data_IF_294391612214
#
_entry.id   IF_294391612214
#
_cell.length_a   1.000
_cell.length_b   1.000
_cell.length_c   1.000
_cell.angle_alpha   90.00
_cell.angle_beta   90.00
_cell.angle_gamma   90.00
#
_symmetry.space_group_name_H-M   'P 1'
#
loop_
_entity.id
_entity.type
_entity.pdbx_description
1 polymer ?
#
# COMPACT_ATOMS: atom_id res chain seq x y z
N UNK A 1 73.69 -24.28 -35.71
CA UNK A 1 73.69 -22.45 -36.44
C UNK A 1 73.12 -21.54 -35.38
N UNK A 2 73.59 -20.25 -35.52
CA UNK A 2 73.39 -19.40 -34.33
C UNK A 2 72.30 -19.61 -33.47
N UNK A 3 71.92 -19.39 -32.09
CA UNK A 3 71.20 -18.73 -31.27
C UNK A 3 71.29 -17.12 -31.31
N UNK A 4 70.83 -16.36 -32.11
CA UNK A 4 70.70 -14.74 -31.64
C UNK A 4 69.47 -14.35 -30.73
N UNK A 5 70.36 -14.64 -29.28
CA UNK A 5 69.33 -13.99 -28.10
C UNK A 5 69.91 -12.89 -28.20
N UNK A 6 68.21 -12.08 -28.65
CA UNK A 6 67.96 -10.79 -28.76
C UNK A 6 68.25 -10.20 -27.39
N UNK A 7 69.26 -9.74 -26.89
CA UNK A 7 68.86 -9.16 -25.23
C UNK A 7 67.88 -8.06 -25.30
N UNK A 8 67.03 -8.32 -24.39
CA UNK A 8 65.85 -7.62 -24.12
C UNK A 8 66.23 -6.13 -23.30
N UNK A 9 65.87 -5.24 -24.21
CA UNK A 9 66.54 -4.10 -23.69
C UNK A 9 65.82 -3.89 -22.45
N UNK A 10 66.17 -2.93 -21.62
CA UNK A 10 65.67 -2.68 -20.60
C UNK A 10 63.91 -1.84 -21.03
N UNK A 11 63.66 -1.12 -21.98
CA UNK A 11 63.17 -0.55 -22.75
C UNK A 11 61.83 -1.68 -23.24
N UNK A 12 62.46 -3.11 -23.72
CA UNK A 12 61.48 -3.83 -24.06
C UNK A 12 60.75 -4.52 -22.85
N UNK A 13 61.11 -4.80 -21.84
CA UNK A 13 60.99 -5.08 -20.38
C UNK A 13 60.18 -4.60 -19.79
N UNK A 14 60.12 -2.56 -19.89
CA UNK A 14 59.32 -1.82 -19.64
C UNK A 14 57.85 -2.27 -20.09
N UNK A 15 57.74 -2.07 -21.66
CA UNK A 15 57.10 -2.00 -22.59
C UNK A 15 56.36 -3.45 -22.46
N UNK A 16 56.71 -4.56 -22.27
CA UNK A 16 56.11 -5.59 -21.92
C UNK A 16 55.34 -5.41 -20.50
N UNK A 17 56.19 -4.56 -19.47
CA UNK A 17 55.41 -4.46 -18.02
C UNK A 17 53.89 -3.71 -18.93
N UNK A 18 54.06 -2.85 -18.54
CA UNK A 18 52.94 -2.00 -19.39
C UNK A 18 52.20 -2.82 -20.14
N UNK A 19 52.26 -3.46 -21.07
CA UNK A 19 51.00 -4.16 -21.84
C UNK A 19 50.63 -5.12 -21.02
N UNK A 20 51.21 -6.16 -20.07
CA UNK A 20 49.98 -6.59 -18.81
C UNK A 20 49.84 -6.26 -17.88
N UNK A 21 50.29 -4.92 -17.43
CA UNK A 21 49.27 -3.74 -16.77
C UNK A 21 47.78 -3.23 -17.37
N UNK A 22 48.08 -3.19 -18.41
CA UNK A 22 47.32 -2.69 -19.47
C UNK A 22 45.97 -3.60 -19.42
N UNK A 23 46.57 -5.22 -20.04
CA UNK A 23 45.75 -6.16 -20.50
C UNK A 23 45.27 -6.85 -19.09
N UNK A 24 45.91 -6.82 -17.90
CA UNK A 24 45.06 -7.25 -16.45
C UNK A 24 44.13 -5.96 -16.21
N UNK A 25 44.28 -4.84 -16.48
CA UNK A 25 43.09 -3.82 -15.99
C UNK A 25 42.28 -3.64 -17.06
N UNK A 26 42.35 -4.21 -18.53
CA UNK A 26 40.55 -4.34 -19.21
C UNK A 26 40.37 -5.48 -19.09
N UNK A 27 41.13 -6.75 -18.50
CA UNK A 27 40.11 -7.96 -17.86
C UNK A 27 39.49 -7.91 -16.98
N UNK A 28 39.99 -6.89 -15.79
CA UNK A 28 39.37 -6.82 -14.52
C UNK A 28 38.14 -5.52 -14.89
N UNK A 29 38.23 -4.67 -15.64
CA UNK A 29 37.10 -3.74 -16.36
C UNK A 29 36.43 -4.42 -17.15
N UNK A 30 37.11 -5.79 -18.14
CA UNK A 30 35.37 -6.33 -18.56
C UNK A 30 35.13 -7.23 -17.93
N UNK A 31 35.64 -7.89 -17.00
CA UNK A 31 35.13 -8.54 -15.69
C UNK A 31 34.07 -8.00 -15.05
N UNK A 32 34.33 -6.92 -14.48
CA UNK A 32 33.17 -6.03 -13.75
C UNK A 32 32.17 -5.72 -14.19
N UNK A 33 32.69 -5.13 -15.63
CA UNK A 33 31.43 -4.71 -16.37
C UNK A 33 30.26 -5.69 -16.90
N UNK A 34 31.08 -7.40 -16.76
CA UNK A 34 29.66 -8.02 -17.68
C UNK A 34 28.77 -8.44 -15.90
N UNK A 35 29.80 -8.34 -15.15
CA UNK A 35 29.05 -8.95 -13.46
C UNK A 35 27.91 -7.76 -13.57
N UNK A 36 28.39 -6.63 -13.71
CA UNK A 36 27.46 -5.58 -13.64
C UNK A 36 26.02 -5.62 -14.76
N UNK A 37 26.36 -6.23 -15.95
CA UNK A 37 25.20 -6.15 -16.65
C UNK A 37 24.43 -8.11 -16.60
N UNK A 38 24.79 -8.95 -15.55
CA UNK A 38 24.53 -9.86 -15.78
C UNK A 38 23.49 -10.10 -14.14
N UNK A 39 23.91 -8.95 -13.55
CA UNK A 39 23.00 -8.75 -11.66
C UNK A 39 22.50 -7.63 -12.11
N UNK A 40 20.92 -7.36 -13.18
CA UNK A 40 20.41 -6.46 -12.96
C UNK A 40 19.28 -6.25 -11.24
N UNK A 41 19.39 -7.04 -11.10
CA UNK A 41 19.18 -7.19 -9.16
C UNK A 41 20.11 -7.02 -8.33
N UNK A 42 21.09 -6.61 -8.69
CA UNK A 42 22.14 -5.57 -7.66
C UNK A 42 22.02 -4.24 -7.30
N UNK A 43 21.49 -3.77 -8.49
CA UNK A 43 21.21 -2.25 -8.45
C UNK A 43 19.72 -2.03 -8.16
N UNK A 44 18.74 -3.07 -7.90
CA UNK A 44 17.49 -2.95 -7.63
C UNK A 44 17.74 -3.06 -6.06
N UNK A 45 18.30 -3.98 -5.79
CA UNK A 45 18.82 -4.61 -4.29
C UNK A 45 19.60 -3.38 -3.33
N UNK A 46 20.01 -3.26 -3.61
CA UNK A 46 21.26 -1.55 -3.29
C UNK A 46 19.86 -0.13 -3.25
N UNK A 47 19.16 -0.40 -4.58
CA UNK A 47 18.15 0.98 -4.12
C UNK A 47 17.26 0.55 -2.98
N UNK A 48 16.96 -1.03 -3.38
CA UNK A 48 15.98 -1.50 -1.51
C UNK A 48 16.66 -1.00 -0.74
N UNK A 49 17.82 -1.13 -0.31
CA UNK A 49 18.72 -1.04 0.63
C UNK A 49 18.48 0.23 0.98
N UNK A 50 18.75 1.46 0.19
CA UNK A 50 18.78 2.90 0.15
C UNK A 50 17.97 3.45 0.71
N UNK A 51 16.42 3.25 0.32
CA UNK A 51 15.24 3.08 0.30
C UNK A 51 14.53 3.05 1.64
N UNK A 52 15.06 1.67 2.54
CA UNK A 52 15.26 0.80 3.56
C UNK A 52 15.92 1.90 4.53
N UNK A 53 16.93 2.23 4.11
CA UNK A 53 17.73 2.99 5.15
C UNK A 53 17.24 4.37 5.44
N UNK A 54 16.63 4.91 4.41
CA UNK A 54 16.54 6.05 4.26
C UNK A 54 14.86 6.28 5.26
N UNK A 55 14.07 5.36 5.12
CA UNK A 55 12.84 4.88 6.23
C UNK A 55 13.38 4.62 7.29
N UNK A 56 14.28 3.74 7.35
CA UNK A 56 14.37 3.55 8.98
C UNK A 56 15.09 4.60 9.57
N UNK A 57 16.07 5.41 8.70
CA UNK A 57 16.59 7.01 9.71
C UNK A 57 15.57 7.88 9.83
N UNK A 58 14.29 7.70 9.17
CA UNK A 58 13.00 8.68 9.12
C UNK A 58 12.04 7.77 10.28
N UNK A 59 11.92 6.96 10.40
CA UNK A 59 11.84 6.09 11.84
C UNK A 59 12.69 6.22 13.02
N UNK A 60 13.48 6.80 12.82
CA UNK A 60 14.27 7.32 13.84
C UNK A 60 13.24 8.74 15.10
N UNK A 61 12.47 8.02 15.59
CA UNK A 61 11.65 8.55 16.71
C UNK A 61 13.15 8.51 18.00
N UNK A 62 14.10 9.27 17.88
CA UNK A 62 14.64 9.51 19.18
C UNK A 62 15.52 8.39 19.42
N UNK A 63 16.59 7.93 19.30
CA UNK A 63 17.57 7.55 20.48
C UNK A 63 17.48 6.03 20.18
N UNK A 64 16.12 5.22 20.28
CA UNK A 64 16.31 4.08 20.97
C UNK A 64 16.75 2.85 19.48
N UNK A 65 16.50 3.27 18.00
CA UNK A 65 16.18 2.47 17.06
C UNK A 65 17.20 2.80 16.54
N UNK A 66 18.14 3.72 15.92
CA UNK A 66 19.50 3.61 15.72
C UNK A 66 20.41 2.79 15.38
N UNK A 67 20.70 1.99 16.76
CA UNK A 67 21.04 0.64 16.87
C UNK A 67 20.75 -0.59 16.90
N UNK A 68 19.35 -0.87 16.03
CA UNK A 68 18.98 -1.84 15.52
C UNK A 68 19.40 -2.09 14.07
N UNK A 69 19.91 -1.07 12.99
CA UNK A 69 19.84 -0.65 11.65
C UNK A 69 21.16 -0.95 11.77
N UNK A 70 22.40 -1.33 12.42
CA UNK A 70 23.39 -2.04 12.24
C UNK A 70 23.41 -3.45 12.02
N UNK A 71 22.44 -3.93 12.57
CA UNK A 71 22.11 -5.71 12.81
C UNK A 71 21.39 -6.06 11.86
N UNK A 72 20.86 -5.43 11.12
CA UNK A 72 19.92 -6.05 9.81
C UNK A 72 20.51 -6.96 9.08
N UNK A 73 19.80 -7.73 8.83
CA UNK A 73 20.53 -9.05 8.17
C UNK A 73 19.51 -8.87 6.09
N UNK A 74 20.24 -9.06 5.16
CA UNK A 74 19.93 -8.52 4.30
C UNK A 74 18.61 -8.72 3.72
N UNK A 75 17.87 -10.54 4.59
CA UNK A 75 15.99 -10.57 4.26
C UNK A 75 15.15 -9.23 5.13
N UNK A 76 16.08 -8.97 6.59
CA UNK A 76 15.12 -7.89 6.67
C UNK A 76 15.24 -6.27 6.45
N UNK A 77 16.52 -6.50 5.54
CA UNK A 77 16.48 -5.10 4.88
C UNK A 77 15.32 -4.95 3.31
N UNK A 78 15.25 -6.50 3.09
CA UNK A 78 14.21 -6.39 1.91
C UNK A 78 12.57 -5.94 2.45
N UNK A 79 12.43 -6.50 3.60
CA UNK A 79 11.48 -5.84 4.01
C UNK A 79 11.27 -4.85 4.54
N UNK A 80 12.53 -3.89 5.41
CA UNK A 80 12.68 -2.48 5.80
C UNK A 80 12.06 -1.69 4.24
N UNK A 81 12.19 -2.00 3.42
CA UNK A 81 11.20 -1.24 2.54
C UNK A 81 10.02 -0.88 2.55
N UNK A 82 8.76 -2.03 3.23
CA UNK A 82 8.03 -1.86 3.23
C UNK A 82 7.21 -1.06 4.39
N UNK A 83 8.35 -0.59 5.12
CA UNK A 83 7.85 -0.09 6.47
C UNK A 83 7.44 0.88 5.63
N UNK A 84 6.31 1.36 6.77
CA UNK A 84 5.68 3.31 6.83
C UNK A 84 5.60 3.40 8.44
N UNK A 85 6.69 4.40 8.83
CA UNK A 85 6.65 5.00 9.82
C UNK A 85 5.20 5.27 10.00
N UNK A 86 4.79 5.90 11.55
CA UNK A 86 3.72 6.48 12.11
C UNK A 86 3.80 7.90 11.57
N UNK A 87 4.70 8.48 11.27
CA UNK A 87 4.38 10.28 10.58
C UNK A 87 4.28 9.69 9.06
N UNK A 88 4.82 9.21 8.31
CA UNK A 88 4.54 9.08 7.12
C UNK A 88 2.81 8.55 6.46
N UNK A 89 2.18 8.40 7.85
CA UNK A 89 0.75 7.58 7.69
C UNK A 89 -0.31 8.75 7.83
N UNK A 90 -0.66 9.22 6.45
CA UNK A 90 -1.08 10.11 6.06
C UNK A 90 -2.84 10.35 5.88
N UNK A 91 -3.09 9.14 6.67
CA UNK A 91 -4.67 9.09 7.37
C UNK A 91 -5.12 8.26 8.70
N UNK A 92 -6.00 9.64 8.99
CA UNK A 92 -6.65 9.81 10.46
C UNK A 92 -8.12 9.23 10.46
N UNK A 93 -8.51 8.52 11.74
CA UNK A 93 -9.69 8.20 12.19
C UNK A 93 -10.86 9.69 11.66
N UNK A 94 -10.39 10.67 11.23
CA UNK A 94 -11.32 11.85 10.92
C UNK A 94 -11.33 11.57 8.87
N UNK A 95 -10.95 10.63 8.48
CA UNK A 95 -10.78 10.22 7.29
C UNK A 95 -11.38 9.26 7.11
N UNK A 96 -12.25 8.84 7.69
CA UNK A 96 -12.68 7.55 8.11
C UNK A 96 -13.91 8.23 8.26
N UNK A 97 -14.99 7.77 7.48
CA UNK A 97 -16.80 8.20 7.75
C UNK A 97 -17.81 6.66 7.85
N UNK A 98 -18.65 6.99 9.11
CA UNK A 98 -19.43 5.99 8.78
C UNK A 98 -19.13 4.81 9.92
N UNK A 99 -17.96 4.69 10.28
CA UNK A 99 -17.67 2.88 11.07
C UNK A 99 -17.30 3.95 12.72
N UNK A 100 -17.94 4.03 13.07
CA UNK A 100 -17.68 5.09 14.37
C UNK A 100 -17.87 4.22 15.59
N UNK A 101 -19.27 3.01 15.89
CA UNK A 101 -19.13 2.03 15.91
C UNK A 101 -17.33 0.56 16.45
N UNK A 102 -17.17 0.45 14.72
CA UNK A 102 -16.16 -0.67 15.04
C UNK A 102 -14.44 0.58 14.91
N UNK A 103 -14.70 1.73 14.98
CA UNK A 103 -13.73 2.55 14.86
C UNK A 103 -13.81 2.74 16.55
N UNK A 104 -14.54 2.66 17.68
CA UNK A 104 -14.62 2.46 18.84
C UNK A 104 -14.12 1.44 19.70
N UNK A 105 -14.45 0.26 18.97
CA UNK A 105 -14.32 -1.34 19.18
C UNK A 105 -12.72 -1.35 19.02
N UNK A 106 -11.93 -1.18 18.26
CA UNK A 106 -10.86 -1.27 17.29
C UNK A 106 -10.05 -0.51 18.37
N UNK A 107 -10.78 0.87 19.01
CA UNK A 107 -9.84 1.80 19.77
C UNK A 107 -9.40 0.98 21.37
N UNK A 108 -10.79 0.54 22.08
CA UNK A 108 -10.79 -0.44 23.11
C UNK A 108 -10.08 -1.54 22.89
N UNK A 109 -9.89 -2.17 21.90
CA UNK A 109 -9.51 -3.40 21.96
C UNK A 109 -7.81 -3.33 21.73
N UNK A 110 -7.40 -3.17 20.70
CA UNK A 110 -6.24 -2.88 20.23
C UNK A 110 -5.07 -1.31 21.08
N UNK A 111 -6.28 -0.32 20.33
CA UNK A 111 -5.10 0.69 21.16
C UNK A 111 -4.95 1.41 22.59
N UNK A 112 -6.13 0.84 22.72
CA UNK A 112 -5.72 0.65 24.41
C UNK A 112 -5.03 0.30 25.18
N UNK A 113 -4.91 -1.22 24.77
CA UNK A 113 -3.79 -1.92 25.89
C UNK A 113 -2.36 -1.09 25.58
N UNK A 114 -2.55 -1.01 24.13
CA UNK A 114 -0.93 -0.47 23.80
C UNK A 114 -0.31 1.05 24.41
N UNK A 115 -1.33 2.03 24.30
CA UNK A 115 -1.08 3.09 25.10
C UNK A 115 -1.15 3.44 26.43
N UNK A 116 -1.89 2.10 27.00
CA UNK A 116 -1.71 2.24 28.95
C UNK A 116 -1.27 1.03 29.04
N UNK A 117 -0.36 0.72 28.61
CA UNK A 117 0.26 -0.46 29.57
C UNK A 117 0.28 -0.79 30.88
N UNK A 118 0.27 0.07 31.26
CA UNK A 118 0.49 -0.12 33.23
C UNK A 118 -0.94 -0.08 33.42
N UNK A 119 -2.15 0.19 33.39
CA UNK A 119 -3.45 -0.11 33.79
C UNK A 119 -3.95 -1.47 33.06
N UNK A 120 -2.81 -2.79 32.59
CA UNK A 120 -2.95 -3.67 32.04
C UNK A 120 -1.76 -4.60 32.05
N UNK A 121 -0.81 -4.37 33.30
CA UNK A 121 -0.10 -4.96 33.41
C UNK A 121 0.09 -5.59 34.63
N UNK A 122 -1.07 -5.91 35.34
CA UNK A 122 -1.62 -6.74 36.68
C UNK A 122 -1.79 -7.82 36.18
N UNK A 123 -2.61 -8.14 34.87
CA UNK A 123 -3.56 -9.27 34.20
C UNK A 123 -3.16 -9.62 32.99
N UNK A 124 -2.65 -10.91 32.73
CA UNK A 124 -2.22 -11.92 31.83
C UNK A 124 -3.43 -12.01 30.89
N UNK A 125 -4.76 -11.35 30.81
CA UNK A 125 -5.69 -11.73 30.37
C UNK A 125 -6.18 -10.54 29.37
N UNK A 126 -5.62 -8.99 29.90
CA UNK A 126 -5.89 -7.73 29.64
C UNK A 126 -5.14 -7.42 28.33
N UNK A 127 -4.08 -8.44 27.88
CA UNK A 127 -3.00 -8.55 26.74
C UNK A 127 -3.50 -7.99 25.31
N UNK A 128 -2.90 -7.13 24.44
CA UNK A 128 -3.37 -6.82 23.07
C UNK A 128 -3.74 -8.24 22.16
N UNK A 129 -4.43 -8.50 21.80
CA UNK A 129 -4.61 -9.17 20.70
C UNK A 129 -3.38 -9.24 20.02
N UNK A 130 -2.86 -10.32 19.60
CA UNK A 130 -1.31 -10.87 18.70
C UNK A 130 -2.36 -10.45 17.41
N UNK A 131 -3.24 -11.36 16.86
CA UNK A 131 -3.94 -11.73 16.09
C UNK A 131 -5.63 -10.87 16.04
N UNK A 132 -5.20 -9.90 14.69
CA UNK A 132 -6.76 -9.15 14.16
C UNK A 132 -7.18 -9.53 13.05
N UNK A 133 -8.23 -9.24 12.86
CA UNK A 133 -8.70 -9.74 11.22
C UNK A 133 -10.20 -9.02 10.75
N UNK A 134 -9.99 -8.31 9.90
CA UNK A 134 -11.06 -7.29 9.34
C UNK A 134 -11.14 -7.80 7.83
N UNK A 135 -12.75 -8.35 8.13
CA UNK A 135 -13.42 -8.72 7.04
C UNK A 135 -14.51 -8.27 6.37
N UNK A 136 -15.29 -8.08 5.36
CA UNK A 136 -16.30 -7.68 5.09
C UNK A 136 -16.03 -7.14 3.40
N UNK A 137 -17.25 -6.70 2.15
CA UNK A 137 -16.79 -6.53 1.71
C UNK A 137 -15.24 -5.48 0.39
N UNK A 138 -15.12 -5.14 -0.46
CA UNK A 138 -14.20 -5.01 -1.11
C UNK A 138 -14.57 -3.31 -1.59
N UNK A 139 -13.47 -2.88 -1.08
CA UNK A 139 -14.00 -1.36 -1.56
C UNK A 139 -14.55 -0.64 0.29
N UNK A 140 -14.26 -1.76 0.72
CA UNK A 140 -15.10 -1.00 2.45
C UNK A 140 -13.97 0.05 3.27
N UNK A 141 -12.95 -0.06 2.66
CA UNK A 141 -12.03 0.87 3.66
C UNK A 141 -11.25 0.18 4.35
N UNK A 142 -11.41 -1.24 4.31
CA UNK A 142 -10.25 -2.24 5.84
C UNK A 142 -9.25 -1.95 5.58
N UNK A 143 -8.16 -1.60 4.55
CA UNK A 143 -6.49 -1.06 4.54
C UNK A 143 -6.77 0.00 5.23
N UNK A 144 -8.00 1.31 4.74
CA UNK A 144 -7.47 2.63 5.61
C UNK A 144 -7.62 2.32 7.00
N UNK A 145 -8.93 1.47 7.56
CA UNK A 145 -9.28 1.45 8.91
C UNK A 145 -7.66 0.63 9.39
N UNK A 146 -6.77 0.08 8.91
CA UNK A 146 -5.75 -0.81 9.24
C UNK A 146 -4.64 0.39 9.38
N UNK A 147 -4.26 1.32 8.64
CA UNK A 147 -3.36 2.36 8.80
C UNK A 147 -3.78 3.38 9.53
N UNK A 148 -5.24 3.49 9.46
CA UNK A 148 -5.54 4.88 10.65
C UNK A 148 -5.31 4.28 11.87
N UNK A 149 -5.65 3.23 12.38
CA UNK A 149 -5.13 2.64 13.64
C UNK A 149 -3.63 2.63 13.90
N UNK A 150 -3.02 2.09 13.07
CA UNK A 150 -1.67 2.25 13.38
C UNK A 150 -0.74 3.74 13.77
N UNK A 151 -1.62 4.71 12.74
CA UNK A 151 -1.29 5.99 13.45
C UNK A 151 -1.39 6.64 14.87
N UNK A 152 -2.89 6.32 15.03
CA UNK A 152 -3.64 6.56 16.38
C UNK A 152 -2.96 5.90 17.18
N UNK A 153 -2.41 4.82 17.24
CA UNK A 153 -1.43 4.30 18.32
C UNK A 153 0.19 4.56 18.53
N UNK A 154 0.40 4.85 17.18
CA UNK A 154 1.71 5.38 17.08
C UNK A 154 2.46 4.56 17.00
N UNK A 155 2.26 3.44 16.61
CA UNK A 155 2.96 1.77 16.00
C UNK A 155 3.76 1.83 14.24
N UNK A 156 4.83 1.17 14.73
CA UNK A 156 5.10 1.20 13.46
C UNK A 156 4.31 0.14 11.88
N UNK A 157 4.17 0.38 10.95
CA UNK A 157 3.05 -0.15 9.73
C UNK A 157 3.73 -0.67 8.94
N UNK A 158 4.04 -2.55 8.83
CA UNK A 158 4.61 -3.26 7.53
C UNK A 158 3.75 -4.00 7.28
N UNK A 159 3.59 -3.28 6.18
CA UNK A 159 2.70 -3.58 4.84
C UNK A 159 3.13 -4.81 4.38
N UNK A 160 2.91 -6.06 4.50
CA UNK A 160 3.63 -6.81 3.92
C UNK A 160 2.79 -7.84 2.66
N UNK A 161 3.68 -7.37 1.09
CA UNK A 161 3.02 -7.91 0.18
C UNK A 161 3.14 -9.80 -0.50
N UNK A 162 2.31 -10.26 0.10
CA UNK A 162 2.25 -11.81 -0.41
C UNK A 162 2.95 -12.33 -1.36
N UNK A 163 3.54 -11.02 -2.73
CA UNK A 163 3.75 -11.60 -3.94
C UNK A 163 5.55 -11.75 -3.38
N UNK A 164 6.17 -10.81 -2.70
CA UNK A 164 7.17 -10.99 -2.50
C UNK A 164 7.93 -12.18 -1.38
N UNK A 165 6.86 -12.74 -0.98
CA UNK A 165 7.17 -14.17 -0.02
C UNK A 165 7.29 -15.49 -1.40
N UNK A 166 6.11 -15.05 -2.38
CA UNK A 166 6.15 -15.81 -3.29
C UNK A 166 6.85 -16.29 -4.72
N UNK A 167 7.90 -14.99 -4.72
CA UNK A 167 8.44 -14.93 -5.65
C UNK A 167 9.71 -15.44 -6.00
N UNK A 168 10.52 -15.75 -4.74
CA UNK A 168 11.95 -16.11 -4.97
C UNK A 168 12.39 -17.57 -4.26
N UNK A 169 13.24 -18.58 -5.08
CA UNK A 169 14.18 -19.48 -5.32
C UNK A 169 13.54 -20.54 -4.11
N UNK A 170 13.21 -21.78 -3.87
CA UNK A 170 12.79 -22.65 -2.81
C UNK A 170 13.73 -22.25 -1.67
N UNK A 171 13.62 -22.27 -0.52
CA UNK A 171 14.14 -21.66 0.42
C UNK A 171 14.72 -20.31 1.02
N UNK A 172 14.62 -19.24 0.23
CA UNK A 172 14.66 -17.89 0.15
C UNK A 172 13.11 -17.15 1.02
N UNK A 173 12.33 -17.60 0.61
CA UNK A 173 10.78 -17.70 0.77
C UNK A 173 10.90 -17.23 2.25
N UNK A 174 11.15 -18.72 3.13
CA UNK A 174 11.46 -19.45 4.26
C UNK A 174 11.91 -18.48 4.87
N UNK A 175 13.09 -17.87 4.79
CA UNK A 175 14.41 -16.65 5.50
C UNK A 175 13.24 -15.42 5.43
N UNK A 176 12.58 -15.11 4.17
CA UNK A 176 12.07 -13.87 4.19
C UNK A 176 11.11 -13.71 5.11
N UNK A 177 9.63 -14.94 5.00
CA UNK A 177 8.92 -14.90 6.54
C UNK A 177 9.40 -14.73 7.66
N UNK A 178 10.85 -15.50 7.89
CA UNK A 178 10.93 -15.16 9.32
C UNK A 178 11.98 -14.05 9.82
N UNK A 179 12.33 -13.11 8.51
CA UNK A 179 12.97 -11.81 8.41
C UNK A 179 12.00 -10.92 9.06
N UNK A 180 10.31 -11.05 8.57
CA UNK A 180 9.25 -10.06 8.74
C UNK A 180 8.99 -10.00 10.09
N UNK A 181 8.96 -11.39 11.12
CA UNK A 181 8.81 -11.40 12.09
C UNK A 181 9.74 -10.61 13.02
N UNK A 182 11.33 -11.08 12.56
CA UNK A 182 11.76 -10.25 13.67
C UNK A 182 12.27 -8.89 12.94
N UNK A 183 11.67 -8.47 11.63
CA UNK A 183 11.93 -6.94 11.68
C UNK A 183 10.85 -6.44 12.56
N UNK A 184 9.58 -6.80 12.56
CA UNK A 184 8.86 -6.89 13.70
C UNK A 184 8.93 -6.58 15.10
N UNK A 185 9.49 -7.49 15.40
CA UNK A 185 9.98 -7.60 17.01
C UNK A 185 10.91 -6.72 17.17
N UNK A 186 12.07 -6.47 16.64
CA UNK A 186 13.00 -5.18 16.58
C UNK A 186 12.38 -3.93 16.22
N UNK A 187 10.85 -3.49 15.75
CA UNK A 187 10.23 -2.24 15.75
C UNK A 187 9.28 -2.46 16.64
N UNK A 188 9.11 -2.96 17.83
CA UNK A 188 8.23 -3.25 18.81
C UNK A 188 7.88 -1.50 19.18
N UNK A 189 6.71 -1.01 19.49
CA UNK A 189 5.27 -2.10 19.01
C UNK A 189 4.72 -1.62 17.29
N UNK A 190 4.56 -2.46 17.24
CA UNK A 190 4.75 -2.83 15.48
C UNK A 190 3.00 -4.04 15.16
N UNK A 191 2.72 -3.37 14.05
CA UNK A 191 1.54 -3.77 13.02
C UNK A 191 1.68 -4.27 11.67
N UNK A 192 2.15 -5.58 11.66
CA UNK A 192 2.12 -6.23 10.30
C UNK A 192 0.82 -6.56 9.89
N UNK A 193 0.41 -5.68 8.90
CA UNK A 193 -0.97 -5.84 7.74
C UNK A 193 0.02 -6.94 6.85
N UNK A 194 -1.44 -7.72 6.86
CA UNK A 194 -1.63 -8.49 5.34
C UNK A 194 -2.62 -8.19 4.36
N UNK A 195 -2.78 -7.89 3.37
CA UNK A 195 -3.88 -7.74 2.87
C UNK A 195 -3.97 -8.87 1.90
N UNK A 196 -5.48 -8.94 1.44
CA UNK A 196 -6.27 -10.40 1.18
C UNK A 196 -6.03 -11.20 1.24
N UNK A 197 -5.40 -11.96 2.70
CA UNK A 197 -4.96 -12.95 3.66
C UNK A 197 -5.48 -13.89 3.59
N UNK A 198 -6.40 -13.93 2.94
CA UNK A 198 -7.05 -15.51 2.30
C UNK A 198 -5.80 -16.44 0.93
N UNK A 199 -5.52 -15.12 0.16
CA UNK A 199 -4.56 -15.48 -1.16
C UNK A 199 -3.68 -16.77 -0.85
N UNK A 200 -2.74 -16.30 0.93
CA UNK A 200 -1.56 -16.63 1.07
C UNK A 200 -1.96 -17.79 2.24
N UNK A 201 -3.12 -17.59 2.74
CA UNK A 201 -3.81 -18.45 3.91
C UNK A 201 -4.78 -19.06 4.01
N UNK A 202 -5.40 -19.73 2.48
CA UNK A 202 -6.27 -20.35 2.07
C UNK A 202 -6.12 -22.52 3.06
N UNK A 203 -7.62 -22.46 3.04
CA UNK A 203 -7.37 -23.97 3.01
C UNK A 203 -6.73 -24.89 2.17
N UNK A 204 -6.14 -26.18 2.25
CA UNK A 204 -4.98 -26.40 2.13
C UNK A 204 -5.93 -27.36 1.36
N UNK A 205 -5.76 -27.24 -0.58
CA UNK A 205 -6.21 -27.66 -1.31
C UNK A 205 -5.34 -29.12 -1.79
N UNK A 206 -5.98 -30.03 -2.51
CA UNK A 206 -4.87 -30.99 -3.43
C UNK A 206 -4.14 -30.56 -4.20
N UNK A 207 -4.14 -29.39 -4.92
CA UNK A 207 -3.41 -28.83 -5.28
C UNK A 207 -2.01 -27.44 -5.42
N UNK A 208 -2.28 -27.22 -3.65
CA UNK A 208 -1.34 -26.71 -3.09
C UNK A 208 -0.12 -26.81 -3.80
N UNK A 209 1.19 -26.48 -4.21
CA UNK A 209 2.47 -26.55 -4.13
C UNK A 209 3.27 -27.08 -2.81
N UNK A 210 4.05 -27.79 -2.79
CA UNK A 210 4.49 -28.34 -1.15
C UNK A 210 5.29 -26.88 -0.75
N UNK A 211 6.29 -26.58 -1.72
CA UNK A 211 6.77 -25.22 -1.05
C UNK A 211 5.61 -23.83 -0.25
N UNK A 212 4.69 -23.38 -0.55
CA UNK A 212 3.87 -23.06 -0.57
C UNK A 212 3.06 -23.60 0.82
N UNK A 213 2.44 -24.62 1.09
CA UNK A 213 2.20 -25.71 2.09
C UNK A 213 3.24 -25.41 3.33
N UNK A 214 4.78 -25.76 2.69
CA UNK A 214 5.99 -25.28 3.99
C UNK A 214 6.30 -24.05 4.57
N UNK A 215 5.87 -22.97 3.78
CA UNK A 215 5.64 -21.69 3.72
C UNK A 215 4.69 -21.48 5.15
N UNK A 216 3.41 -21.72 4.68
CA UNK A 216 2.52 -22.02 5.45
C UNK A 216 2.65 -22.18 6.81
N UNK A 217 3.01 -23.39 6.92
CA UNK A 217 3.62 -23.61 7.72
C UNK A 217 4.66 -23.25 8.87
N UNK A 218 5.84 -22.48 8.43
CA UNK A 218 6.83 -22.08 9.16
C UNK A 218 6.29 -20.39 9.74
N UNK A 219 5.09 -20.16 8.65
CA UNK A 219 4.86 -18.71 8.88
C UNK A 219 3.77 -19.17 10.44
N UNK A 220 2.81 -19.85 10.78
CA UNK A 220 2.34 -20.13 11.61
C UNK A 220 3.25 -20.38 13.03
N UNK A 221 4.20 -21.20 12.50
CA UNK A 221 5.25 -21.62 13.49
C UNK A 221 5.65 -20.41 13.95
N UNK A 222 6.13 -19.26 13.43
CA UNK A 222 6.55 -17.85 14.01
C UNK A 222 5.38 -17.21 14.23
N UNK A 223 4.69 -17.25 14.19
CA UNK A 223 3.22 -16.14 14.68
C UNK A 223 2.78 -16.86 15.62
N UNK A 224 3.29 -18.30 16.49
CA UNK A 224 2.97 -18.76 17.50
C UNK A 224 3.84 -18.32 19.17
N UNK A 225 5.50 -18.42 17.88
CA UNK A 225 6.34 -17.54 18.99
C UNK A 225 5.96 -16.47 19.77
N UNK A 226 5.50 -15.64 18.86
CA UNK A 226 4.88 -14.39 19.01
C UNK A 226 3.81 -14.10 19.92
N UNK A 227 3.19 -14.98 20.02
CA UNK A 227 1.82 -15.37 20.98
C UNK A 227 2.59 -15.74 22.20
N UNK A 228 3.35 -16.54 21.93
CA UNK A 228 4.04 -16.80 23.75
C UNK A 228 4.56 -16.18 23.93
N UNK A 229 4.93 -15.20 23.92
CA UNK A 229 6.05 -13.86 24.38
C UNK A 229 4.87 -13.13 25.08
N UNK A 230 4.87 -12.58 25.46
CA UNK A 230 3.71 -11.55 26.44
C UNK A 230 4.46 -10.63 26.79
N UNK A 231 5.70 -10.42 26.22
CA UNK A 231 6.73 -8.95 26.24
C UNK A 231 6.36 -8.54 24.98
N UNK A 232 6.07 -9.12 23.77
CA UNK A 232 5.99 -8.84 22.59
C UNK A 232 4.84 -7.93 22.20
N UNK A 233 4.96 -6.79 21.71
CA UNK A 233 4.00 -5.95 21.15
C UNK A 233 4.15 -5.63 19.67
N UNK A 234 4.21 -7.17 19.08
CA UNK A 234 3.97 -7.01 17.69
C UNK A 234 2.09 -7.74 17.30
N UNK A 235 1.64 -6.84 16.50
CA UNK A 235 0.16 -7.65 16.07
C UNK A 235 0.63 -8.03 14.85
N UNK A 236 -0.07 -8.83 14.38
CA UNK A 236 -0.64 -8.89 12.72
C UNK A 236 -2.01 -8.97 13.01
N UNK A 237 -2.64 -8.18 11.60
CA UNK A 237 -3.52 -7.80 11.22
C UNK A 237 -3.81 -8.16 9.49
N UNK A 238 -5.32 -8.85 9.54
CA UNK A 238 -5.67 -9.27 8.47
C UNK A 238 -6.60 -8.61 7.96
N UNK A 239 -6.82 -8.27 6.19
CA UNK A 239 -7.69 -8.08 5.77
C UNK A 239 -8.03 -9.00 4.66
N UNK A 240 -9.24 -9.66 4.75
CA UNK A 240 -10.18 -10.38 4.02
C UNK A 240 -11.40 -10.01 3.13
N UNK A 241 -11.70 -10.47 1.83
CA UNK A 241 -12.72 -10.39 1.34
C UNK A 241 -13.83 -11.69 1.49
N UNK A 242 -13.38 -12.74 1.94
CA UNK A 242 -13.74 -14.59 1.77
C UNK A 242 -13.35 -14.74 2.69
N UNK A 243 -14.17 -14.50 4.05
CA UNK A 243 -13.45 -15.08 5.55
C UNK A 243 -13.51 -16.58 5.46
N UNK A 244 -14.40 -17.05 4.94
CA UNK A 244 -14.77 -18.43 4.66
C UNK A 244 -14.04 -19.23 3.82
N UNK A 245 -12.59 -18.78 3.01
CA UNK A 245 -12.34 -19.19 2.14
C UNK A 245 -10.91 -19.57 3.23
N UNK A 246 -10.44 -18.59 4.45
CA UNK A 246 -9.62 -18.60 5.47
C UNK A 246 -9.20 -19.98 5.84
N UNK A 247 -8.27 -20.42 6.38
CA UNK A 247 -7.87 -21.84 6.60
C UNK A 247 -8.12 -21.29 8.23
N UNK A 248 -9.18 -22.54 9.61
CA UNK A 248 -9.16 -22.27 10.70
C UNK A 248 -8.44 -22.32 11.72
N UNK A 249 -7.36 -22.49 11.47
CA UNK A 249 -5.95 -22.53 11.78
C UNK A 249 -5.32 -21.13 12.28
N UNK A 250 -6.14 -20.28 10.96
CA UNK A 250 -5.32 -18.81 11.05
C UNK A 250 -6.83 -18.15 11.82
N UNK A 251 -8.00 -18.57 11.81
CA UNK A 251 -8.98 -17.95 12.03
C UNK A 251 -8.46 -17.88 13.81
N UNK A 252 -8.55 -19.09 14.17
CA UNK A 252 -7.85 -19.42 15.63
C UNK A 252 -6.71 -18.47 16.22
N UNK A 253 -5.48 -18.22 15.18
CA UNK A 253 -5.05 -16.92 15.75
C UNK A 253 -5.47 -15.37 15.81
N UNK A 254 -6.38 -15.50 14.90
CA UNK A 254 -6.82 -13.88 15.01
C UNK A 254 -8.56 -14.21 16.14
N UNK A 255 -8.48 -13.90 17.13
CA UNK A 255 -9.31 -13.91 17.92
C UNK A 255 -10.07 -12.95 17.75
N UNK A 256 -9.57 -11.75 17.84
CA UNK A 256 -10.48 -10.05 17.42
C UNK A 256 -10.92 -9.99 16.13
N UNK A 257 -11.45 -10.43 15.28
CA UNK A 257 -12.28 -10.51 14.19
C UNK A 257 -13.40 -9.41 14.00
N UNK A 258 -13.16 -8.59 13.47
CA UNK A 258 -14.34 -7.45 13.17
C UNK A 258 -14.91 -6.94 11.41
N UNK A 259 -15.86 -6.98 11.63
CA UNK A 259 -16.91 -6.58 10.44
C UNK A 259 -17.09 -5.59 10.12
N UNK A 260 -16.78 -4.87 8.54
CA UNK A 260 -16.68 -4.44 7.72
C UNK A 260 -18.02 -3.86 6.73
N UNK A 261 -19.02 -3.75 7.15
CA UNK A 261 -20.24 -3.37 6.34
C UNK A 261 -19.90 -2.95 4.93
N UNK A 262 -20.67 -2.94 4.11
CA UNK A 262 -21.23 -1.51 2.97
C UNK A 262 -21.97 -0.91 4.05
N UNK A 263 -21.66 0.70 3.41
CA UNK A 263 -22.32 1.98 3.90
C UNK A 263 -23.74 2.08 3.53
N UNK A 264 -24.67 2.36 4.95
CA UNK A 264 -25.97 2.52 4.82
C UNK A 264 -25.92 3.40 4.13
N UNK A 265 -27.23 4.30 3.92
CA UNK A 265 -27.67 5.49 3.03
C UNK A 265 -26.77 7.06 3.95
N UNK A 266 -27.03 6.75 5.07
CA UNK A 266 -26.66 8.38 6.07
C UNK A 266 -24.95 8.15 6.40
N UNK A 267 -24.24 7.00 5.82
CA UNK A 267 -23.05 6.45 5.86
C UNK A 267 -22.28 7.34 4.64
N UNK A 268 -23.37 6.86 3.87
CA UNK A 268 -22.67 7.01 1.88
C UNK A 268 -22.83 8.60 1.99
N UNK A 269 -23.80 9.14 2.38
CA UNK A 269 -23.73 10.89 2.42
C UNK A 269 -22.45 11.42 3.34
N UNK A 270 -22.21 11.21 4.63
CA UNK A 270 -21.08 11.17 5.85
C UNK A 270 -19.46 10.75 4.41
N UNK A 271 -19.56 9.83 3.89
CA UNK A 271 -18.47 9.40 2.88
C UNK A 271 -18.28 10.05 1.60
N UNK A 272 -19.16 10.65 0.79
CA UNK A 272 -19.41 11.26 0.10
C UNK A 272 -18.67 13.03 0.25
N UNK A 273 -19.40 13.46 1.43
CA UNK A 273 -19.25 14.66 2.22
C UNK A 273 -17.68 14.81 2.16
N UNK A 274 -16.99 13.51 2.72
CA UNK A 274 -15.68 13.55 3.10
C UNK A 274 -14.73 13.73 1.76
N UNK A 275 -15.02 12.84 0.85
CA UNK A 275 -14.36 12.45 -0.36
C UNK A 275 -14.65 14.30 -1.27
N UNK A 276 -15.33 14.62 -0.97
CA UNK A 276 -15.78 16.36 -1.84
C UNK A 276 -15.39 17.29 -0.92
N UNK A 277 -14.57 17.25 0.02
CA UNK A 277 -14.57 18.46 1.10
C UNK A 277 -13.03 18.94 0.68
N UNK A 278 -12.24 18.59 -0.09
CA UNK A 278 -10.83 18.38 -0.69
C UNK A 278 -11.51 19.41 -1.74
N UNK A 279 -12.26 19.60 -2.74
CA UNK A 279 -13.14 19.88 -4.06
C UNK A 279 -13.48 21.29 -4.31
N UNK A 280 -13.60 22.29 -5.13
CA UNK A 280 -14.54 22.97 -4.81
C UNK A 280 -16.12 22.62 -5.55
N UNK A 281 -16.78 22.49 -5.04
CA UNK A 281 -18.61 22.21 -4.63
C UNK A 281 -19.34 23.34 -4.83
N UNK A 282 -20.12 23.26 -5.67
CA UNK A 282 -21.58 23.81 -5.64
C UNK A 282 -22.32 24.15 -4.48
N UNK A 283 -23.32 24.88 -4.45
CA UNK A 283 -24.13 24.91 -3.31
C UNK A 283 -25.48 24.13 -3.39
N UNK A 284 -25.55 23.57 -4.88
CA UNK A 284 -26.37 22.84 -5.60
C UNK A 284 -26.84 21.16 -4.91
N UNK A 285 -25.35 20.45 -4.12
CA UNK A 285 -25.07 19.29 -3.57
C UNK A 285 -25.97 19.02 -2.54
N UNK A 286 -27.08 18.29 -3.02
CA UNK A 286 -27.23 17.33 -1.89
C UNK A 286 -26.97 15.97 -1.87
N UNK A 287 -26.27 15.75 -0.81
CA UNK A 287 -25.90 15.09 -0.75
C UNK A 287 -26.55 13.86 0.15
N UNK A 288 -27.61 13.67 0.35
CA UNK A 288 -28.92 13.20 1.49
C UNK A 288 -29.16 12.21 0.60
N UNK A 289 -30.01 12.58 -0.79
CA UNK A 289 -30.46 12.57 -1.97
C UNK A 289 -29.64 11.78 -2.67
N UNK A 290 -27.97 11.54 -3.17
CA UNK A 290 -27.44 11.33 -3.43
C UNK A 290 -27.12 9.82 -2.57
N UNK A 291 -26.99 9.92 -1.13
CA UNK A 291 -26.75 8.80 -0.44
C UNK A 291 -27.91 7.99 -0.23
N UNK A 292 -29.09 8.31 -0.57
CA UNK A 292 -29.78 7.39 -0.79
C UNK A 292 -29.66 7.00 -2.34
N UNK A 293 -29.81 7.51 -3.11
CA UNK A 293 -29.66 6.99 -4.23
C UNK A 293 -28.16 6.38 -4.79
N UNK A 294 -27.19 6.10 -3.81
CA UNK A 294 -26.33 5.37 -4.61
C UNK A 294 -26.10 4.07 -3.29
N UNK A 295 -27.97 3.22 -3.52
CA UNK A 295 -27.56 2.26 -2.47
C UNK A 295 -26.69 0.84 -3.04
N UNK A 296 -26.19 0.18 -2.19
CA UNK A 296 -25.56 -0.52 -2.88
C UNK A 296 -23.90 -0.56 -3.13
N UNK A 297 -23.59 0.88 -3.26
CA UNK A 297 -22.10 1.23 -3.60
C UNK A 297 -21.04 0.90 -2.09
N UNK A 298 -19.82 0.71 -2.77
CA UNK A 298 -18.94 0.76 -1.29
C UNK A 298 -18.45 1.98 -1.44
N UNK A 299 -17.32 2.11 -0.14
CA UNK A 299 -16.65 3.67 0.10
C UNK A 299 -15.86 3.48 -1.40
N UNK A 300 -15.30 2.67 -2.29
CA UNK A 300 -14.40 2.95 -3.34
C UNK A 300 -15.52 3.27 -4.50
N UNK A 301 -16.75 2.39 -4.65
CA UNK A 301 -17.59 3.21 -5.86
C UNK A 301 -18.13 4.36 -5.73
N UNK A 302 -18.16 4.87 -4.45
CA UNK A 302 -18.00 6.50 -4.03
C UNK A 302 -17.18 7.24 -4.33
N UNK A 303 -16.34 6.93 -4.22
CA UNK A 303 -15.46 7.65 -4.71
C UNK A 303 -14.85 7.44 -6.04
N UNK A 304 -15.16 6.40 -6.79
CA UNK A 304 -15.04 6.55 -8.48
C UNK A 304 -16.03 7.77 -8.88
N UNK A 305 -17.37 7.48 -8.61
CA UNK A 305 -18.80 8.51 -8.49
C UNK A 305 -18.06 10.07 -8.29
N UNK A 306 -17.32 10.49 -7.64
CA UNK A 306 -16.82 11.76 -7.33
C UNK A 306 -15.48 11.98 -8.42
N UNK A 307 -14.96 10.67 -8.29
CA UNK A 307 -13.69 11.26 -9.65
C UNK A 307 -14.46 11.52 -10.92
N UNK A 308 -15.39 10.45 -11.29
CA UNK A 308 -16.04 11.30 -12.75
C UNK A 308 -16.64 12.07 -12.87
N UNK A 309 -17.41 12.69 -11.37
CA UNK A 309 -18.27 14.08 -11.47
C UNK A 309 -16.85 15.06 -11.94
N UNK A 310 -15.48 15.34 -11.21
CA UNK A 310 -14.29 15.90 -11.40
C UNK A 310 -14.18 15.80 -12.60
N UNK A 311 -14.03 15.07 -13.10
CA UNK A 311 -13.38 14.60 -14.52
C UNK A 311 -14.74 15.23 -16.02
N UNK A 312 -16.04 15.24 -15.45
CA UNK A 312 -16.69 16.12 -16.18
C UNK A 312 -16.10 17.49 -16.42
N UNK A 313 -16.08 18.27 -15.04
CA UNK A 313 -15.46 19.44 -15.13
C UNK A 313 -13.82 19.84 -16.55
N UNK A 314 -13.51 19.00 -16.33
CA UNK A 314 -11.62 19.07 -16.84
C UNK A 314 -12.47 18.76 -18.38
N UNK A 315 -13.23 18.03 -18.74
CA UNK A 315 -13.62 17.39 -20.03
C UNK A 315 -14.46 19.11 -20.64
N UNK A 316 -15.18 19.41 -20.14
CA UNK A 316 -15.96 20.68 -20.22
C UNK A 316 -14.84 21.91 -20.63
N UNK A 317 -14.14 22.31 -19.96
CA UNK A 317 -12.84 22.97 -19.67
C UNK A 317 -11.93 22.77 -20.85
N UNK A 318 -11.57 21.43 -21.47
CA UNK A 318 -11.43 21.44 -22.45
C UNK A 318 -11.93 21.24 -23.45
N UNK A 319 -12.61 21.45 -23.35
CA UNK A 319 -13.85 21.48 -24.83
C UNK A 319 -14.38 23.28 -25.32
N UNK A 320 -14.64 23.84 -24.11
CA UNK A 320 -14.16 25.16 -23.97
C UNK A 320 -13.14 25.97 -24.56
N UNK A 321 -11.83 25.14 -24.32
CA UNK A 321 -10.46 25.98 -25.23
C UNK A 321 -10.57 25.44 -26.74
N UNK A 322 -10.61 24.02 -26.85
CA UNK A 322 -10.97 23.77 -28.41
C UNK A 322 -11.61 25.14 -29.34
N UNK A 323 -13.13 25.14 -28.13
CA UNK A 323 -14.13 25.32 -29.08
C UNK A 323 -13.78 27.07 -29.53
N UNK A 324 -12.55 27.90 -28.37
CA UNK A 324 -11.98 29.17 -28.05
C UNK A 324 -10.94 28.70 -29.27
N UNK A 325 -10.82 28.03 -29.68
CA UNK A 325 -9.07 28.14 -30.64
C UNK A 325 -9.61 27.53 -32.06
N UNK A 326 -10.77 27.47 -32.59
CA UNK A 326 -11.41 27.12 -33.37
C UNK A 326 -11.93 28.73 -33.87
N UNK A 327 -12.51 28.97 -32.81
CA UNK A 327 -13.39 30.84 -33.61
C UNK A 327 -12.15 31.55 -33.60
N UNK A 328 -10.88 31.50 -32.48
CA UNK A 328 -9.71 32.42 -32.88
C UNK A 328 -9.09 32.51 -34.27
N UNK A 329 -9.29 30.62 -34.81
CA UNK A 329 -8.86 30.37 -36.41
C UNK A 329 -9.39 31.13 -37.44
N UNK A 330 -11.22 31.82 -36.91
CA UNK A 330 -12.03 31.76 -37.75
C UNK A 330 -11.60 33.58 -37.60
N UNK A 331 -11.81 33.85 -36.69
CA UNK A 331 -12.04 35.30 -36.33
C UNK A 331 -10.01 35.98 -36.97
N UNK A 332 -9.20 35.29 -37.45
CA UNK A 332 -7.90 35.82 -37.98
C UNK A 332 -8.03 37.07 -39.15
N UNK A 333 -9.46 37.18 -39.73
CA UNK A 333 -9.29 37.97 -40.47
C UNK A 333 -9.61 39.78 -40.65
N UNK A 334 -10.06 39.62 -39.19
CA UNK A 334 -10.14 41.60 -38.25
C UNK A 334 -9.64 41.40 -36.82
N UNK A 335 -8.46 42.07 -36.91
CA UNK A 335 -7.50 42.04 -35.61
C UNK A 335 -8.44 43.09 -34.49
N UNK A 336 -8.43 43.02 -33.29
CA UNK A 336 -8.06 43.73 -31.83
C UNK A 336 -7.89 42.46 -30.35
N UNK A 337 -6.36 43.16 -30.57
CA UNK A 337 -5.54 42.21 -28.60
C UNK A 337 -6.93 42.88 -28.01
N UNK A 338 -7.51 41.93 -27.25
CA UNK A 338 -8.19 42.18 -25.83
C UNK A 338 -7.12 41.35 -24.87
N UNK A 339 -6.55 42.30 -24.04
CA UNK A 339 -6.13 41.56 -23.30
C UNK A 339 -7.09 41.06 -21.53
N UNK A 340 -7.63 39.60 -22.55
CA UNK A 340 -8.73 39.06 -21.18
C UNK A 340 -7.92 38.07 -20.23
N UNK A 341 -8.21 38.72 -19.22
CA UNK A 341 -7.70 38.12 -18.11
C UNK A 341 -7.61 36.61 -17.58
N UNK A 342 -6.88 35.89 -17.76
CA UNK A 342 -6.92 34.21 -17.86
C UNK A 342 -7.04 33.76 -16.50
N UNK A 343 -8.90 33.76 -16.33
CA UNK A 343 -8.61 32.80 -15.34
C UNK A 343 -9.14 31.44 -15.47
N UNK A 344 -8.10 30.84 -15.25
CA UNK A 344 -7.95 28.93 -15.90
C UNK A 344 -8.31 28.36 -14.58
N UNK A 345 -9.40 29.05 -14.09
CA UNK A 345 -10.07 27.83 -12.79
C UNK A 345 -11.42 27.19 -13.24
N UNK A 346 -11.00 25.95 -12.95
CA UNK A 346 -12.10 24.25 -13.43
C UNK A 346 -13.37 24.86 -12.76
N UNK A 347 -14.48 25.35 -12.94
CA UNK A 347 -15.72 25.18 -12.25
C UNK A 347 -15.81 24.20 -11.56
N UNK A 348 -16.52 24.67 -10.35
CA UNK A 348 -16.75 23.86 -9.56
C UNK A 348 -17.78 22.16 -9.89
N UNK A 349 -18.26 21.50 -8.81
CA UNK A 349 -18.69 20.58 -9.05
C UNK A 349 -20.12 20.58 -8.91
N UNK A 350 -20.99 20.43 -9.43
CA UNK A 350 -22.44 20.51 -9.65
C UNK A 350 -23.06 19.42 -9.24
N UNK A 351 -24.34 19.40 -9.30
CA UNK A 351 -25.17 18.19 -8.61
C UNK A 351 -25.50 17.62 -9.86
N UNK A 352 -25.71 18.37 -11.13
CA UNK A 352 -25.61 17.54 -12.72
C UNK A 352 -24.84 16.64 -12.72
N UNK A 353 -23.36 17.36 -12.29
CA UNK A 353 -22.20 16.06 -12.68
C UNK A 353 -22.24 14.77 -12.56
N UNK A 354 -22.42 14.81 -10.94
CA UNK A 354 -22.73 13.83 -9.97
C UNK A 354 -23.90 12.79 -10.18
N UNK A 355 -25.06 13.52 -10.81
CA UNK A 355 -26.10 12.59 -11.47
C UNK A 355 -25.22 12.00 -12.93
N UNK A 356 -25.05 13.18 -13.43
CA UNK A 356 -24.60 12.15 -14.77
C UNK A 356 -22.95 10.93 -14.54
N UNK A 357 -22.75 10.88 -13.68
CA UNK A 357 -21.54 10.44 -12.82
C UNK A 357 -22.35 8.79 -11.94
N UNK A 358 -23.58 8.80 -11.87
CA UNK A 358 -24.53 8.34 -11.37
C UNK A 358 -25.16 6.94 -12.01
N UNK A 359 -25.27 7.73 -13.04
CA UNK A 359 -26.21 7.19 -14.29
C UNK A 359 -25.21 6.18 -14.97
N UNK A 360 -24.13 6.30 -15.37
CA UNK A 360 -23.04 6.04 -15.91
C UNK A 360 -22.35 4.71 -15.08
N UNK A 361 -21.95 5.08 -13.63
CA UNK A 361 -22.13 3.73 -12.84
C UNK A 361 -22.94 2.82 -12.46
N UNK A 362 -24.37 3.00 -12.56
CA UNK A 362 -25.01 2.35 -12.32
C UNK A 362 -25.37 1.35 -13.49
N UNK A 363 -25.34 2.08 -15.01
CA UNK A 363 -24.68 1.00 -15.76
C UNK A 363 -23.82 -0.01 -16.17
N UNK A 364 -22.78 0.52 -15.67
CA UNK A 364 -22.01 -0.18 -15.30
C UNK A 364 -21.91 -1.28 -14.61
N UNK A 365 -22.37 -1.17 -13.63
CA UNK A 365 -22.49 -2.03 -12.32
C UNK A 365 -23.19 -3.16 -12.92
N UNK A 366 -24.49 -2.51 -13.55
CA UNK A 366 -25.63 -3.75 -14.05
C UNK A 366 -25.14 -4.41 -15.09
N UNK A 367 -24.17 -4.30 -15.76
CA UNK A 367 -23.56 -4.95 -16.64
C UNK A 367 -22.42 -6.08 -16.34
N UNK A 368 -21.87 -5.68 -15.22
CA UNK A 368 -20.78 -6.26 -14.59
C UNK A 368 -21.90 -7.20 -13.25
N UNK A 369 -22.89 -7.12 -13.50
CA UNK A 369 -23.62 -8.16 -12.50
C UNK A 369 -23.87 -8.00 -10.81
N UNK A 370 -22.97 -6.71 -10.53
CA UNK A 370 -22.79 -6.44 -9.42
C UNK A 370 -23.83 -5.47 -8.88
N UNK A 371 -24.80 -5.12 -9.47
CA UNK A 371 -26.14 -4.45 -8.86
C UNK A 371 -27.36 -5.01 -9.42
N UNK A 372 -28.28 -5.31 -8.55
CA UNK A 372 -29.51 -6.12 -8.95
C UNK A 372 -30.61 -4.99 -10.08
N UNK A 373 -30.77 -5.53 -11.28
CA UNK A 373 -31.61 -4.39 -12.38
C UNK A 373 -33.01 -4.01 -11.49
N UNK A 374 -33.16 -4.43 -10.20
CA UNK A 374 -34.50 -3.96 -10.41
C UNK A 374 -34.84 -2.34 -9.26
N UNK A 375 -33.38 -1.98 -9.33
CA UNK A 375 -33.05 -0.53 -8.75
C UNK A 375 -33.55 0.84 -9.71
N UNK A 376 -34.63 0.19 -10.86
CA UNK A 376 -35.60 1.78 -11.34
C UNK A 376 -36.25 2.58 -10.18
N UNK A 377 -35.76 2.98 -9.34
CA UNK A 377 -36.24 5.11 -9.01
C UNK A 377 -36.44 5.47 -9.96
N UNK A 378 -37.90 5.96 -10.73
CA UNK A 378 -38.25 6.80 -11.26
C UNK A 378 -37.93 8.02 -10.83
N UNK A 379 -37.11 8.94 -11.22
CA UNK A 379 -36.64 10.25 -11.17
C UNK A 379 -37.92 11.23 -12.49
N UNK A 380 -38.97 11.25 -11.35
CA UNK A 380 -39.95 12.29 -11.86
C UNK A 380 -39.91 13.43 -11.23
#
# INVERSE_FOLDING_TARGET
>A
MMVEGSAFTRNDVFQMAIRVAFVSAVTYFSIKWLVNQIDPTSKSRKKAEERAREQLRKAGLGGRHSLVLDKLTDHEMIIASQLVVPEEINVNWKDIAGLDHLINELRETVILPIQKRELFADSRLTQPPKGVLLHGPPGCGKTLIAKATAKEANMSFINLDVSLLTDKWYGETQKLAAAVFSLAVKLQPCIVFIDEIESFLRTRTQHDHEATAMMKTQFMSLWDGLITDPTCTVIIMGATNRPQDLDRAIQRRMPATFHVPMPGAAQRERILQLILRAEPTAADIDFARLGAATDGFSGSDLHELCRQAAVYRVRDLARDELAREEQCKQNKSSSSDSDDEYVDAVRPITMEDLRLALGKLKESKIQCGTLAPNMRIELD
#
